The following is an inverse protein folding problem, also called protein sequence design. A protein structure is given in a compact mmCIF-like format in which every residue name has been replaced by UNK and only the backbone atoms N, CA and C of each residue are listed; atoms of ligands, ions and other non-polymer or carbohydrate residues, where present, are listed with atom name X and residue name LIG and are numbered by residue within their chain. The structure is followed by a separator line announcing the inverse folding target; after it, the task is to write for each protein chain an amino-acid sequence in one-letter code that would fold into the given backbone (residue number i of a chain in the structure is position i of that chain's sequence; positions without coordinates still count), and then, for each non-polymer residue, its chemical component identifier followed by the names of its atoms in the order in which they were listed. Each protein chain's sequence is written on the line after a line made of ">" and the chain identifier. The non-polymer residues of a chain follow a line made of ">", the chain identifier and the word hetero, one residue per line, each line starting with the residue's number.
data_IF_939712056856
#
_entry.id   IF_939712056856
#
_cell.length_a   1.000
_cell.length_b   1.000
_cell.length_c   1.000
_cell.angle_alpha   90.00
_cell.angle_beta   90.00
_cell.angle_gamma   90.00
#
_symmetry.space_group_name_H-M   'P 1'
#
loop_
_entity.id
_entity.type
_entity.pdbx_description
1 polymer ?
#
# COMPACT_ATOMS: atom_id res chain seq x y z
N UNK A 1 -3.63 -10.33 -15.65
CA UNK A 1 -2.64 -9.89 -14.26
C UNK A 1 -2.97 -11.34 -13.32
N UNK A 2 -2.20 -12.15 -13.28
CA UNK A 2 -2.53 -12.95 -11.51
C UNK A 2 -2.61 -12.19 -10.84
N UNK A 3 -3.25 -12.92 -9.78
CA UNK A 3 -2.93 -12.75 -8.20
C UNK A 3 -1.68 -12.31 -7.77
N UNK A 4 -0.25 -13.06 -8.11
CA UNK A 4 0.80 -13.06 -8.17
C UNK A 4 1.44 -11.80 -8.56
N UNK A 5 1.63 -11.67 -9.86
CA UNK A 5 1.55 -10.44 -10.17
C UNK A 5 0.86 -9.11 -10.03
N UNK A 6 -0.32 -9.14 -9.40
CA UNK A 6 -0.80 -8.15 -8.59
C UNK A 6 -0.13 -8.14 -6.99
N UNK A 7 0.30 -8.92 -6.52
CA UNK A 7 1.06 -8.84 -5.32
C UNK A 7 2.08 -8.23 -5.63
N UNK A 8 3.28 -8.20 -6.84
CA UNK A 8 4.20 -7.89 -6.85
C UNK A 8 3.75 -6.32 -7.16
N UNK A 9 3.08 -6.15 -7.73
CA UNK A 9 2.12 -4.42 -8.48
C UNK A 9 2.13 -3.61 -7.13
N UNK A 10 1.37 -4.08 -6.11
CA UNK A 10 0.87 -4.04 -5.18
C UNK A 10 2.72 -3.51 -3.95
N UNK A 11 3.27 -4.23 -3.82
CA UNK A 11 4.49 -3.85 -3.27
C UNK A 11 5.25 -3.14 -4.16
N UNK A 12 5.52 -2.63 -5.28
CA UNK A 12 5.83 -1.80 -5.90
C UNK A 12 5.96 -0.25 -5.75
N UNK A 13 3.82 -0.41 -5.45
CA UNK A 13 3.25 0.46 -5.04
C UNK A 13 3.43 1.09 -4.07
N UNK A 14 3.56 0.42 -2.96
CA UNK A 14 3.30 0.76 -1.79
C UNK A 14 5.26 1.24 -1.54
N UNK A 15 6.23 0.53 -2.37
CA UNK A 15 7.41 1.33 -2.06
C UNK A 15 7.62 2.71 -2.65
N UNK A 16 6.81 3.02 -3.35
CA UNK A 16 6.58 4.37 -4.16
C UNK A 16 6.05 5.23 -2.80
N UNK A 17 5.30 5.17 -2.66
CA UNK A 17 4.19 5.22 -1.33
C UNK A 17 5.13 5.80 -0.43
N UNK A 18 6.19 4.85 0.28
CA UNK A 18 7.00 5.14 0.97
C UNK A 18 8.14 6.13 1.08
N UNK A 19 8.44 5.91 -0.41
CA UNK A 19 9.68 6.94 -0.78
C UNK A 19 9.63 8.38 -0.71
N UNK A 20 8.09 8.64 -1.19
CA UNK A 20 7.41 9.69 -0.92
C UNK A 20 7.00 9.95 0.57
N UNK A 21 6.49 9.38 1.63
CA UNK A 21 6.52 9.68 2.94
C UNK A 21 8.04 9.87 3.42
N UNK A 22 9.14 9.25 2.74
CA UNK A 22 10.54 9.47 3.40
C UNK A 22 11.07 11.21 2.82
N UNK A 23 10.65 11.13 1.63
CA UNK A 23 10.92 12.33 1.17
C UNK A 23 10.16 13.66 1.90
N UNK A 24 9.13 13.56 2.66
CA UNK A 24 8.98 14.67 3.49
C UNK A 24 9.27 14.60 4.77
N UNK A 25 9.37 13.22 5.24
CA UNK A 25 9.50 13.57 6.86
C UNK A 25 11.25 13.34 7.19
N UNK A 26 11.98 12.90 5.35
CA UNK A 26 13.35 13.39 5.36
C UNK A 26 13.92 11.43 6.02
N UNK A 27 13.05 10.69 6.57
CA UNK A 27 13.35 9.52 7.57
C UNK A 27 12.45 8.49 7.76
N UNK A 28 12.28 7.53 7.22
CA UNK A 28 11.08 6.33 7.52
C UNK A 28 11.07 6.10 9.04
N UNK A 29 12.47 6.26 9.98
CA UNK A 29 12.65 6.06 11.49
C UNK A 29 11.34 7.09 11.96
N UNK A 30 11.09 7.96 11.27
CA UNK A 30 10.09 8.62 12.02
C UNK A 30 9.01 8.04 12.37
N UNK A 31 8.80 7.01 11.13
CA UNK A 31 6.99 6.72 10.81
C UNK A 31 6.69 5.93 12.57
N UNK A 32 5.92 6.30 13.32
CA UNK A 32 5.35 5.69 14.44
C UNK A 32 4.32 4.55 13.88
N UNK A 33 3.69 4.86 13.06
CA UNK A 33 2.67 3.77 12.49
C UNK A 33 2.08 3.87 11.55
N UNK A 34 0.87 3.26 10.86
CA UNK A 34 0.55 3.20 9.61
C UNK A 34 -1.39 3.45 10.42
N UNK A 35 -2.17 4.47 10.09
CA UNK A 35 -3.29 4.88 10.41
C UNK A 35 -4.17 4.06 9.57
N UNK A 36 -3.79 4.25 7.98
CA UNK A 36 -5.14 3.65 6.76
C UNK A 36 -3.73 3.17 5.68
N UNK A 37 -3.91 2.04 4.92
CA UNK A 37 -3.95 1.57 3.84
C UNK A 37 -5.15 1.71 2.60
N UNK A 38 -5.03 2.43 1.88
CA UNK A 38 -5.76 2.16 0.76
C UNK A 38 -5.51 1.68 -0.90
N UNK A 39 -5.86 0.44 -1.32
CA UNK A 39 -5.31 -0.10 -2.35
C UNK A 39 -6.86 -0.50 -3.38
N UNK A 40 -6.26 -0.01 -4.34
CA UNK A 40 -6.81 0.26 -5.55
C UNK A 40 -6.40 -0.98 -6.92
N UNK A 41 -7.20 -1.74 -7.36
CA UNK A 41 -6.65 -2.84 -8.25
C UNK A 41 -7.86 -2.58 -9.59
N UNK A 42 -7.11 -2.59 -10.59
CA UNK A 42 -7.60 -2.32 -11.85
C UNK A 42 -7.89 -3.91 -12.25
N UNK A 43 -9.32 -3.90 -12.26
CA UNK A 43 -9.84 -5.14 -12.23
C UNK A 43 -11.15 -5.39 -13.17
N UNK A 44 -11.28 -6.16 -13.51
CA UNK A 44 -13.01 -6.40 -14.52
C UNK A 44 -13.93 -6.85 -13.48
N UNK A 45 -15.26 -6.66 -13.44
CA UNK A 45 -16.51 -6.98 -12.75
C UNK A 45 -16.17 -7.75 -11.53
N UNK A 46 -15.97 -9.17 -12.49
CA UNK A 46 -16.21 -10.57 -12.18
C UNK A 46 -14.90 -10.90 -10.86
N UNK A 47 -13.99 -9.96 -11.20
CA UNK A 47 -12.73 -10.38 -9.63
C UNK A 47 -13.23 -9.48 -8.71
N UNK A 48 -12.91 -10.75 -7.82
CA UNK A 48 -13.24 -10.07 -5.98
C UNK A 48 -12.02 -10.06 -5.37
N UNK A 49 -11.47 -10.70 -5.87
CA UNK A 49 -9.60 -11.00 -4.88
C UNK A 49 -9.02 -10.13 -4.82
N UNK A 50 -9.08 -8.32 -4.54
CA UNK A 50 -8.52 -7.33 -4.58
C UNK A 50 -7.97 -7.63 -3.25
N UNK A 51 -8.49 -7.77 -2.30
CA UNK A 51 -7.87 -8.20 -0.80
C UNK A 51 -6.59 -8.91 -1.10
N UNK A 52 -6.61 -10.63 -1.95
CA UNK A 52 -5.29 -11.24 -2.17
C UNK A 52 -4.23 -10.36 -3.06
N UNK A 53 -4.13 -9.38 -3.45
CA UNK A 53 -3.44 -8.80 -4.51
C UNK A 53 -2.68 -7.35 -3.32
N UNK A 54 -3.53 -6.82 -2.50
CA UNK A 54 -3.10 -6.08 -1.21
C UNK A 54 -2.40 -5.90 -0.41
N UNK A 55 -2.79 -8.03 -0.06
CA UNK A 55 -1.83 -8.68 0.98
C UNK A 55 -0.57 -8.45 0.47
N UNK A 56 -0.58 -8.31 -0.41
CA UNK A 56 1.02 -7.99 -0.92
C UNK A 56 1.65 -7.21 -0.32
N UNK A 57 1.11 -5.57 -0.14
CA UNK A 57 1.64 -4.19 0.39
C UNK A 57 1.21 -4.37 1.96
N UNK A 58 0.53 -5.21 2.70
CA UNK A 58 0.24 -4.97 3.85
C UNK A 58 1.32 -5.97 4.15
N UNK A 59 1.94 -6.80 3.20
CA UNK A 59 2.70 -8.22 3.93
C UNK A 59 4.26 -7.50 4.12
N UNK A 60 4.56 -6.56 3.02
CA UNK A 60 5.58 -6.01 3.14
C UNK A 60 5.74 -4.75 3.97
N UNK A 61 4.36 -3.70 4.09
CA UNK A 61 4.89 -3.31 5.47
C UNK A 61 4.95 -4.12 6.73
N UNK A 62 5.00 -5.31 6.56
CA UNK A 62 5.04 -5.78 7.96
C UNK A 62 6.57 -6.77 8.09
N UNK A 63 6.95 -6.86 6.81
CA UNK A 63 8.81 -7.27 6.67
C UNK A 63 9.42 -6.27 7.17
N UNK A 64 8.95 -4.80 6.70
CA UNK A 64 10.05 -3.79 7.12
C UNK A 64 9.61 -3.26 8.36
N UNK A 65 8.36 -2.97 8.69
CA UNK A 65 7.99 -2.08 10.30
C UNK A 65 7.57 -3.18 11.43
N UNK A 66 7.32 -4.24 11.39
CA UNK A 66 6.95 -5.42 12.18
C UNK A 66 6.06 -4.90 12.62
N UNK A 67 5.55 -5.26 14.02
CA UNK A 67 4.16 -5.07 14.70
C UNK A 67 3.83 -3.55 14.32
N UNK A 68 4.63 -2.50 14.43
CA UNK A 68 4.57 -1.13 13.94
C UNK A 68 3.48 -1.08 12.72
N UNK A 69 3.06 -2.49 11.85
CA UNK A 69 2.31 -1.87 10.71
C UNK A 69 1.36 -2.33 10.44
N UNK A 70 0.62 -2.08 11.83
CA UNK A 70 -0.44 -2.61 11.92
C UNK A 70 -1.43 -1.75 11.12
N UNK A 71 -2.43 -1.78 10.34
CA UNK A 71 -3.09 -0.13 9.32
C UNK A 71 -4.59 -0.83 9.20
N UNK A 72 -5.74 0.31 9.43
CA UNK A 72 -7.13 -0.12 8.51
C UNK A 72 -6.84 -0.21 7.21
N UNK A 73 -7.62 -0.96 6.52
CA UNK A 73 -7.27 -1.02 5.43
C UNK A 73 -9.12 -1.39 4.45
N UNK A 74 -8.79 -0.72 3.02
CA UNK A 74 -9.64 -0.88 2.10
C UNK A 74 -8.85 -1.14 0.69
N UNK A 75 -9.39 -2.90 0.16
CA UNK A 75 -9.32 -3.01 -0.97
C UNK A 75 -10.33 -2.74 -1.88
N UNK A 76 -10.25 -2.00 -3.09
CA UNK A 76 -10.99 -2.08 -4.39
C UNK A 76 -10.90 -2.01 -5.31
N UNK A 77 -12.29 -2.80 -6.53
CA UNK A 77 -12.33 -3.05 -7.83
C UNK A 77 -11.86 -1.58 -8.39
N UNK A 78 -11.47 -1.34 -9.25
CA UNK A 78 -11.28 0.17 -10.21
C UNK A 78 -11.63 -0.61 -11.63
N UNK A 79 -12.32 -0.21 -12.33
CA UNK A 79 -12.43 -0.24 -13.53
C UNK A 79 -11.15 0.16 -14.48
N UNK A 80 -10.54 1.20 -14.44
CA UNK A 80 -9.07 1.67 -14.40
C UNK A 80 -8.75 2.65 -13.79
N UNK A 81 -7.45 2.66 -13.65
CA UNK A 81 -6.46 3.94 -12.65
C UNK A 81 -5.80 4.67 -13.80
N UNK A 82 -5.07 5.57 -13.05
CA UNK A 82 -4.12 6.72 -14.21
C UNK A 82 -2.76 5.98 -14.53
N UNK A 83 -2.66 6.01 -16.09
CA UNK A 83 -1.83 5.76 -16.95
C UNK A 83 -1.69 4.08 -17.08
N UNK A 84 -2.84 3.62 -16.73
CA UNK A 84 -3.09 2.02 -17.01
C UNK A 84 -2.44 1.53 -15.65
N UNK A 85 -2.01 1.70 -14.84
CA UNK A 85 -1.15 1.20 -14.01
C UNK A 85 -2.13 -0.25 -13.15
N UNK A 86 -2.02 -1.39 -12.72
CA UNK A 86 -2.58 -2.52 -12.54
C UNK A 86 -2.70 -2.48 -10.96
N UNK A 87 -2.05 -1.62 -9.68
CA UNK A 87 -2.61 -0.98 -8.70
C UNK A 87 -2.33 0.68 -8.11
N UNK A 88 -2.80 0.66 -7.35
CA UNK A 88 -2.38 2.01 -6.77
C UNK A 88 -2.82 2.01 -5.43
N UNK A 89 -1.77 2.82 -4.74
CA UNK A 89 -1.53 2.80 -2.93
C UNK A 89 -1.95 3.83 -2.58
N UNK A 90 -2.73 4.28 -1.28
CA UNK A 90 -2.70 5.38 -0.83
C UNK A 90 -2.53 5.24 0.74
N UNK A 91 -1.20 5.33 1.12
CA UNK A 91 -0.75 5.76 2.84
C UNK A 91 -1.06 7.00 3.72
N UNK A 92 -1.99 6.82 4.91
CA UNK A 92 -1.57 7.49 6.23
C UNK A 92 -1.07 7.00 7.25
N UNK A 93 -0.17 7.71 7.70
CA UNK A 93 1.08 7.48 8.66
C UNK A 93 1.10 8.25 9.75
N UNK A 94 1.45 7.61 11.06
CA UNK A 94 1.56 8.10 12.16
C UNK A 94 3.30 8.92 11.98
N UNK A 95 3.35 10.04 12.30
CA UNK A 95 5.26 10.47 12.54
C UNK A 95 4.78 10.61 14.02
N UNK A 96 6.03 10.21 14.55
CA UNK A 96 6.45 10.52 15.78
C UNK A 96 6.84 12.43 15.64
N UNK A 97 6.46 12.81 17.08
CA UNK A 97 6.51 14.29 17.46
C UNK A 97 7.67 14.50 17.81
N UNK A 98 8.56 15.37 17.11
CA UNK A 98 10.01 15.63 17.25
C UNK A 98 9.92 16.99 18.34
N UNK A 99 9.26 16.68 19.84
CA UNK A 99 9.26 17.98 20.13
C UNK A 99 10.28 19.14 20.65
#
# INVERSE_FOLDING_TARGET
>A
MTIEQGRDCARCALLNALAQVEAICGSLDLVEGFVRLGGYVAATPDFTQHGKVIDGASELLRDIFGDRAAHARVAMGMASLPRGVPVEIELTVILRDNG
#
